data_IF_367596828662
#
_entry.id   IF_367596828662
#
_cell.length_a   1.000
_cell.length_b   1.000
_cell.length_c   1.000
_cell.angle_alpha   90.00
_cell.angle_beta   90.00
_cell.angle_gamma   90.00
#
_symmetry.space_group_name_H-M   'P 1'
#
loop_
_entity.id
_entity.type
_entity.pdbx_description
1 polymer ?
#
# COMPACT_ATOMS: atom_id res chain seq x y z
N UNK A 1 -4.27 -5.41 1.12
CA UNK A 1 -5.07 -6.73 0.57
C UNK A 1 -6.36 -6.66 -0.94
N UNK A 2 -6.92 -6.07 -0.30
CA UNK A 2 -8.45 -6.34 -1.81
C UNK A 2 -7.82 -5.91 -3.10
N UNK A 3 -7.22 -4.76 -3.22
CA UNK A 3 -6.13 -4.17 -4.12
C UNK A 3 -5.59 -5.02 -4.91
N UNK A 4 -4.54 -5.68 -3.89
CA UNK A 4 -3.44 -6.26 -4.52
C UNK A 4 -4.54 -8.25 -5.15
N UNK A 5 -5.15 -8.50 -4.36
CA UNK A 5 -6.04 -9.55 -4.86
C UNK A 5 -6.78 -9.56 -6.23
N UNK A 6 -7.70 -8.25 -6.19
CA UNK A 6 -8.46 -8.11 -7.20
C UNK A 6 -8.19 -7.22 -8.52
N UNK A 7 -7.05 -6.20 -8.13
CA UNK A 7 -6.88 -5.63 -9.32
C UNK A 7 -5.23 -5.60 -9.24
N UNK A 8 -4.46 -6.14 -9.22
CA UNK A 8 -2.85 -7.01 -9.40
C UNK A 8 -2.84 -8.13 -9.54
N UNK A 9 -2.99 -9.01 -9.02
CA UNK A 9 -3.66 -10.11 -8.63
C UNK A 9 -4.55 -10.80 -9.92
N UNK A 10 -5.53 -10.35 -9.86
CA UNK A 10 -6.90 -10.95 -10.80
C UNK A 10 -7.32 -12.19 -10.18
N UNK A 11 -6.88 -12.05 -8.95
CA UNK A 11 -7.74 -13.66 -8.32
C UNK A 11 -6.98 -14.35 -8.15
N UNK A 12 -5.68 -14.23 -9.06
CA UNK A 12 -4.41 -15.79 -9.27
C UNK A 12 -3.70 -15.25 -8.09
N UNK A 13 -3.75 -16.96 -7.46
CA UNK A 13 -2.51 -16.68 -6.38
C UNK A 13 -1.71 -18.45 -6.80
N UNK A 14 -0.62 -18.19 -6.58
CA UNK A 14 0.36 -19.58 -6.70
C UNK A 14 0.20 -19.82 -5.28
N UNK A 15 -0.10 -21.11 -4.83
CA UNK A 15 -0.70 -21.53 -3.71
C UNK A 15 0.64 -21.99 -3.08
N UNK A 16 1.94 -22.44 -3.83
CA UNK A 16 2.92 -23.50 -3.63
C UNK A 16 3.73 -22.12 -2.89
N UNK A 17 4.15 -21.18 -3.56
CA UNK A 17 4.92 -20.17 -3.02
C UNK A 17 4.34 -19.17 -1.93
N UNK A 18 2.82 -19.32 -1.55
CA UNK A 18 2.69 -18.72 -0.30
C UNK A 18 3.02 -19.19 0.69
N UNK A 19 3.19 -20.45 0.69
CA UNK A 19 4.01 -21.43 1.71
C UNK A 19 5.13 -21.59 1.76
N UNK A 20 5.81 -20.84 0.56
CA UNK A 20 7.21 -21.17 0.81
C UNK A 20 8.32 -19.95 0.97
N UNK A 21 9.16 -19.93 1.84
CA UNK A 21 10.28 -18.72 2.13
C UNK A 21 11.51 -18.68 0.85
N UNK A 22 11.49 -19.40 -0.27
CA UNK A 22 12.19 -19.42 -1.33
C UNK A 22 12.83 -17.90 -1.59
N UNK A 23 13.48 -17.59 -2.09
CA UNK A 23 13.99 -15.83 -2.34
C UNK A 23 13.54 -16.10 -4.24
N UNK A 24 13.28 -17.25 -4.43
CA UNK A 24 12.94 -17.09 -5.96
C UNK A 24 11.28 -16.97 -6.05
N UNK A 25 10.62 -17.13 -4.97
CA UNK A 25 8.94 -17.63 -4.81
C UNK A 25 8.49 -16.17 -5.42
N UNK A 26 7.02 -16.24 -5.74
CA UNK A 26 6.59 -14.89 -5.91
C UNK A 26 6.17 -13.81 -5.14
N UNK A 27 6.00 -13.78 -3.81
CA UNK A 27 5.87 -13.11 -2.53
C UNK A 27 7.03 -12.75 -1.93
N UNK A 28 8.38 -13.43 -2.55
CA UNK A 28 9.64 -12.62 -1.64
C UNK A 28 9.66 -11.54 -2.04
N UNK A 29 9.61 -11.26 -2.60
CA UNK A 29 9.63 -9.55 -3.15
C UNK A 29 11.16 -9.03 -2.90
N UNK A 30 11.37 -7.75 -1.94
CA UNK A 30 12.77 -7.51 -1.60
C UNK A 30 13.26 -8.01 0.22
N UNK A 31 13.35 -9.41 0.09
CA UNK A 31 13.57 -9.63 1.52
C UNK A 31 12.73 -10.39 2.16
N UNK A 32 11.46 -10.95 1.55
CA UNK A 32 10.28 -10.95 2.25
C UNK A 32 9.21 -9.78 2.12
N UNK A 33 9.68 -8.55 1.85
CA UNK A 33 8.67 -7.34 2.01
C UNK A 33 8.15 -6.90 1.33
N UNK A 34 6.77 -6.59 0.34
CA UNK A 34 6.54 -5.52 -0.53
C UNK A 34 6.58 -3.60 -0.23
N UNK A 35 7.73 -3.56 -0.42
CA UNK A 35 8.27 -2.27 -0.08
C UNK A 35 7.21 -1.05 -0.70
N UNK A 36 6.45 -1.47 -1.76
CA UNK A 36 5.04 -0.60 -2.75
C UNK A 36 4.31 -0.78 -0.95
N UNK A 37 3.39 -2.22 -0.76
CA UNK A 37 2.79 -2.66 0.33
C UNK A 37 2.87 -1.18 1.61
N UNK A 38 4.14 -1.60 2.35
CA UNK A 38 4.40 -0.75 3.34
C UNK A 38 4.14 0.32 2.94
N UNK A 39 4.71 1.41 1.97
CA UNK A 39 4.97 2.39 1.40
C UNK A 39 3.30 3.30 1.60
N UNK A 40 2.71 2.08 0.61
CA UNK A 40 0.76 2.36 0.86
C UNK A 40 0.33 2.74 2.26
N UNK A 41 0.37 1.86 2.88
CA UNK A 41 -0.11 1.83 4.41
C UNK A 41 0.63 2.78 5.20
N UNK A 42 1.99 3.35 4.81
CA UNK A 42 2.03 4.19 5.76
C UNK A 42 1.54 5.75 5.35
N UNK A 43 1.18 5.54 3.86
CA UNK A 43 0.38 6.71 3.56
C UNK A 43 -0.60 6.91 3.69
N UNK A 44 -1.46 5.82 3.92
CA UNK A 44 -3.25 5.78 4.43
C UNK A 44 -3.17 5.91 5.62
N UNK A 45 -2.27 5.68 6.27
CA UNK A 45 -2.64 5.97 8.03
C UNK A 45 -2.07 7.98 8.48
N UNK A 46 -1.31 8.01 7.51
CA UNK A 46 -0.99 9.77 7.88
C UNK A 46 -2.13 10.64 8.33
N UNK A 47 -3.12 10.77 7.18
CA UNK A 47 -3.81 11.56 7.58
C UNK A 47 -5.42 11.37 8.82
N UNK A 48 -4.64 10.13 9.38
CA UNK A 48 -5.71 9.81 10.85
C UNK A 48 -4.47 10.11 12.27
N UNK A 49 -3.39 10.82 11.96
CA UNK A 49 -2.38 10.76 12.63
C UNK A 49 -2.84 12.31 13.77
N UNK A 50 -3.28 13.06 12.80
CA UNK A 50 -3.51 14.63 13.72
C UNK A 50 -4.61 14.37 14.42
N UNK A 51 -5.76 13.94 14.13
CA UNK A 51 -7.23 13.46 14.52
C UNK A 51 -7.21 12.73 15.93
N UNK A 52 -5.96 11.64 15.63
CA UNK A 52 -6.10 10.68 17.05
C UNK A 52 -4.66 12.10 17.88
N UNK A 53 -4.36 12.65 17.59
CA UNK A 53 -3.23 13.30 18.46
C UNK A 53 -3.85 14.69 19.70
N UNK A 54 -5.57 15.29 18.62
CA UNK A 54 -6.43 15.93 19.32
C UNK A 54 -7.20 14.54 20.47
N UNK A 55 -7.36 13.85 20.34
CA UNK A 55 -8.39 12.70 20.63
C UNK A 55 -7.28 12.41 22.21
N UNK A 56 -6.39 12.22 22.08
CA UNK A 56 -5.09 11.70 23.04
C UNK A 56 -5.00 13.14 24.11
N UNK A 57 -5.32 14.73 23.55
CA UNK A 57 -4.97 15.54 24.22
C UNK A 57 -3.53 15.87 24.40
N UNK A 58 -2.69 15.80 23.04
CA UNK A 58 -1.40 15.83 23.19
C UNK A 58 -1.62 17.03 22.06
N UNK A 59 -2.44 17.36 21.22
CA UNK A 59 -2.42 18.66 20.51
C UNK A 59 -3.98 19.00 21.05
N UNK A 60 -3.85 20.57 21.33
CA UNK A 60 -5.05 21.41 21.86
C UNK A 60 -6.30 21.27 20.49
N UNK A 61 -6.20 21.67 19.20
CA UNK A 61 -6.72 21.93 18.11
C UNK A 61 -5.96 21.13 17.13
N UNK A 62 -6.87 20.62 16.16
CA UNK A 62 -6.69 20.28 14.95
C UNK A 62 -7.93 21.10 14.01
N UNK A 63 -7.28 20.97 12.74
CA UNK A 63 -8.57 21.36 11.61
C UNK A 63 -9.62 20.28 12.30
N UNK A 64 -10.99 20.69 11.77
CA UNK A 64 -12.02 19.68 11.64
C UNK A 64 -12.19 18.69 10.86
N UNK A 65 -11.51 18.78 9.88
CA UNK A 65 -11.00 17.83 8.94
C UNK A 65 -10.56 16.67 9.09
N UNK A 66 -9.66 16.92 10.02
CA UNK A 66 -8.73 15.90 10.44
C UNK A 66 -9.03 14.67 11.86
N UNK A 67 -10.30 16.09 12.61
CA UNK A 67 -11.24 15.08 13.49
C UNK A 67 -12.28 14.04 12.75
N UNK A 68 -12.72 14.33 11.62
CA UNK A 68 -13.46 13.92 10.36
C UNK A 68 -13.24 13.09 9.79
N UNK A 69 -11.63 13.11 9.45
CA UNK A 69 -10.91 11.96 8.79
C UNK A 69 -10.26 10.62 10.03
N UNK A 70 -10.12 11.33 11.33
CA UNK A 70 -10.34 10.34 12.64
C UNK A 70 -11.56 9.42 12.66
N UNK A 71 -12.47 10.17 12.81
CA UNK A 71 -13.81 9.48 13.16
C UNK A 71 -14.25 8.21 11.69
N UNK A 72 -13.54 8.61 10.90
CA UNK A 72 -13.77 7.84 9.70
C UNK A 72 -12.92 6.80 9.02
N UNK A 73 -11.61 6.78 10.00
CA UNK A 73 -10.44 6.17 9.75
C UNK A 73 -10.19 5.02 9.42
N UNK A 74 -11.12 3.87 9.18
CA UNK A 74 -11.05 3.07 8.56
C UNK A 74 -11.64 2.65 6.89
N UNK A 75 -12.36 3.27 6.88
CA UNK A 75 -12.63 3.90 5.36
C UNK A 75 -12.02 4.39 5.00
N UNK A 76 -11.31 6.02 5.16
CA UNK A 76 -10.37 6.74 4.27
C UNK A 76 -9.13 6.14 4.52
N UNK A 77 -8.41 5.51 5.41
CA UNK A 77 -7.01 4.75 5.11
C UNK A 77 -7.03 3.50 4.36
N UNK A 78 -8.36 2.52 4.29
CA UNK A 78 -8.46 1.85 3.65
C UNK A 78 -8.24 1.81 2.19
N UNK A 79 -9.20 3.35 1.42
CA UNK A 79 -9.25 3.69 0.47
C UNK A 79 -8.24 4.05 -0.20
N UNK A 80 -7.24 5.13 0.52
CA UNK A 80 -5.87 5.82 0.71
C UNK A 80 -5.42 5.05 0.39
N UNK A 81 -4.58 3.92 1.15
CA UNK A 81 -3.75 2.79 1.01
C UNK A 81 -3.96 1.73 -0.17
N UNK A 82 -5.27 2.05 -0.76
CA UNK A 82 -5.85 0.89 -1.80
C UNK A 82 -5.43 1.36 -3.29
N UNK A 83 -5.99 2.86 -3.40
CA UNK A 83 -5.60 3.63 -4.42
C UNK A 83 -4.15 3.63 -4.81
N UNK A 84 -3.57 4.11 -3.16
CA UNK A 84 -1.53 4.06 -3.91
C UNK A 84 -1.23 3.16 -3.95
N UNK A 85 -1.57 1.89 -3.45
CA UNK A 85 -0.76 0.62 -3.86
C UNK A 85 -1.20 0.00 -5.44
N UNK A 86 -2.38 0.45 -5.63
CA UNK A 86 -2.63 -0.09 -6.98
C UNK A 86 -1.91 0.89 -7.75
N UNK A 87 -2.21 2.01 -7.47
CA UNK A 87 -1.46 3.34 -8.59
C UNK A 87 0.23 2.67 -8.25
N UNK A 88 1.02 2.90 -7.43
CA UNK A 88 2.49 2.78 -7.19
C UNK A 88 2.95 1.37 -7.97
N UNK A 89 1.67 -0.04 -7.72
CA UNK A 89 2.51 -1.35 -7.88
C UNK A 89 2.15 -1.09 -9.68
N UNK A 90 0.89 -0.60 -10.24
CA UNK A 90 0.87 -0.42 -12.02
C UNK A 90 2.18 0.31 -12.41
N UNK A 91 2.57 1.46 -11.66
CA UNK A 91 3.16 2.53 -12.56
C UNK A 91 4.88 1.68 -12.07
N UNK A 92 5.30 1.03 -11.44
CA UNK A 92 6.44 0.27 -10.83
C UNK A 92 6.63 -0.94 -11.99
N UNK A 93 5.19 -1.81 -11.94
CA UNK A 93 5.32 -3.08 -13.02
C UNK A 93 5.64 -2.42 -14.86
N UNK A 94 5.38 -1.41 -14.77
CA UNK A 94 5.46 -0.80 -16.23
C UNK A 94 6.94 -0.09 -16.56
N UNK A 95 7.36 0.48 -15.47
CA UNK A 95 8.80 0.81 -15.16
C UNK A 95 9.51 -0.56 -15.51
N UNK A 96 9.37 -1.71 -14.63
CA UNK A 96 10.39 -2.97 -14.49
C UNK A 96 10.05 -3.39 -16.34
N UNK A 97 8.82 -3.36 -17.03
CA UNK A 97 9.00 -3.52 -18.68
C UNK A 97 9.49 -2.96 -19.06
N UNK A 98 9.37 -1.25 -19.61
CA UNK A 98 10.30 -0.35 -20.33
C UNK A 98 11.54 -0.40 -19.86
N UNK A 99 12.25 -0.95 -18.72
CA UNK A 99 13.73 -1.19 -18.85
C UNK A 99 14.41 -2.42 -19.24
N UNK A 100 13.44 -3.47 -19.69
CA UNK A 100 13.76 -5.04 -20.25
C UNK A 100 13.64 -4.42 -21.42
N UNK A 101 12.70 -3.33 -22.36
CA UNK A 101 12.48 -3.30 -23.80
C UNK A 101 13.75 -2.25 -23.85
N UNK A 102 14.70 -1.32 -23.06
CA UNK A 102 15.57 -0.45 -23.61
C UNK A 102 16.37 -0.50 -24.50
N UNK A 103 17.09 0.37 -25.48
CA UNK A 103 17.15 0.21 -26.65
C UNK A 103 18.49 -0.85 -27.26
N UNK A 104 17.88 -1.66 -27.96
CA UNK A 104 19.09 -2.20 -29.09
C UNK A 104 19.71 -1.07 -29.88
N UNK A 105 20.48 -0.52 -29.53
CA UNK A 105 21.39 0.16 -30.47
C UNK A 105 22.89 -0.29 -29.97
#
# INVERSE_FOLDING_TARGET
>A
MVADYYFIRRRELIVEDLYSSSPTGAYYYSGGFNLTAVAALVVGVLPVIPGFLEKVKIVSKVPQVFTVIYGNAWFISTFIAGFCYWGLSVLLKRRKVSSLLGPQL
#
